data_IF_029367229436
#
_entry.id   IF_029367229436
#
_cell.length_a   1.000
_cell.length_b   1.000
_cell.length_c   1.000
_cell.angle_alpha   90.00
_cell.angle_beta   90.00
_cell.angle_gamma   90.00
#
_symmetry.space_group_name_H-M   'P 1'
#
loop_
_entity.id
_entity.type
_entity.pdbx_description
1 polymer ?
#
# COMPACT_ATOMS: atom_id res chain seq x y z
N UNK A 1 -12.41 -64.16 4.72
CA UNK A 1 -11.91 -62.87 3.31
C UNK A 1 -12.35 -61.85 3.91
N UNK A 2 -11.32 -61.03 4.60
CA UNK A 2 -11.75 -59.77 4.70
C UNK A 2 -11.50 -58.77 3.78
N UNK A 3 -12.46 -57.90 3.41
CA UNK A 3 -12.91 -56.85 2.40
C UNK A 3 -11.92 -55.45 3.18
N UNK A 4 -11.02 -54.67 3.11
CA UNK A 4 -10.48 -53.45 3.31
C UNK A 4 -10.61 -52.64 2.71
N UNK A 5 -11.33 -51.42 3.50
CA UNK A 5 -11.99 -50.23 2.93
C UNK A 5 -11.05 -49.06 2.35
N UNK A 6 -11.17 -49.29 0.94
CA UNK A 6 -10.57 -48.56 -0.13
C UNK A 6 -10.49 -47.24 -0.22
N UNK A 7 -11.55 -46.64 0.95
CA UNK A 7 -12.54 -45.27 0.90
C UNK A 7 -12.02 -44.10 1.54
N UNK A 8 -11.18 -44.48 2.30
CA UNK A 8 -10.16 -43.81 3.54
C UNK A 8 -9.19 -42.74 2.76
N UNK A 9 -8.14 -43.08 1.33
CA UNK A 9 -7.31 -42.32 0.88
C UNK A 9 -7.77 -41.30 0.37
N UNK A 10 -9.12 -41.58 -0.39
CA UNK A 10 -9.54 -40.18 -1.63
C UNK A 10 -10.04 -39.08 -0.59
N UNK A 11 -10.61 -39.23 0.64
CA UNK A 11 -10.71 -37.88 1.26
C UNK A 11 -9.95 -36.84 2.12
N UNK A 12 -8.79 -38.24 2.25
CA UNK A 12 -7.78 -37.32 3.11
C UNK A 12 -6.75 -36.09 1.88
N UNK A 13 -6.68 -36.84 0.76
CA UNK A 13 -5.67 -36.16 -0.27
C UNK A 13 -6.79 -34.75 -1.14
N UNK A 14 -8.32 -35.29 -0.99
CA UNK A 14 -8.78 -34.32 -0.90
C UNK A 14 -9.10 -32.72 0.22
N UNK A 15 -8.51 -33.49 1.15
CA UNK A 15 -9.05 -32.20 2.20
C UNK A 15 -7.43 -31.26 2.13
N UNK A 16 -6.24 -32.29 1.75
CA UNK A 16 -4.96 -31.42 1.55
C UNK A 16 -4.89 -30.71 0.72
N UNK A 17 -5.58 -30.53 -0.55
CA UNK A 17 -5.65 -30.00 -1.37
C UNK A 17 -6.31 -28.61 -1.23
N UNK A 18 -7.54 -28.92 -0.43
CA UNK A 18 -8.14 -27.97 -0.29
C UNK A 18 -7.71 -26.44 1.03
N UNK A 19 -7.07 -27.43 1.20
CA UNK A 19 -5.96 -26.73 2.45
C UNK A 19 -4.94 -26.29 1.69
N UNK A 20 -4.40 -26.70 0.83
CA UNK A 20 -2.61 -25.88 0.20
C UNK A 20 -3.73 -24.55 -0.75
N UNK A 21 -4.97 -24.98 -1.58
CA UNK A 21 -5.18 -23.50 -1.96
C UNK A 21 -5.86 -22.66 -1.45
N UNK A 22 -6.29 -22.88 -0.06
CA UNK A 22 -6.89 -21.97 0.73
C UNK A 22 -5.21 -21.00 1.51
N UNK A 23 -4.56 -21.52 1.43
CA UNK A 23 -2.98 -21.45 2.03
C UNK A 23 -2.48 -20.62 0.81
N UNK A 24 -2.26 -20.53 -0.53
CA UNK A 24 -2.16 -20.06 -1.16
C UNK A 24 -2.97 -18.95 -1.61
N UNK A 25 -4.61 -18.92 -1.62
CA UNK A 25 -5.05 -17.75 -1.48
C UNK A 25 -4.68 -16.59 -0.69
N UNK A 26 -4.61 -17.23 0.56
CA UNK A 26 -3.96 -16.24 1.69
C UNK A 26 -2.93 -15.39 1.35
N UNK A 27 -2.28 -16.50 1.18
CA UNK A 27 -0.78 -15.57 0.87
C UNK A 27 -0.90 -14.69 -0.80
N UNK A 28 -1.84 -15.04 -1.34
CA UNK A 28 -1.91 -14.27 -2.48
C UNK A 28 -2.55 -12.96 -1.60
N UNK A 29 -3.45 -12.71 -1.21
CA UNK A 29 -3.75 -11.43 -0.26
C UNK A 29 -2.88 -10.70 0.43
N UNK A 30 -2.03 -11.19 1.13
CA UNK A 30 -1.25 -10.96 1.77
C UNK A 30 -0.07 -9.83 0.69
N UNK A 31 0.62 -10.58 0.17
CA UNK A 31 1.23 -10.09 -1.08
C UNK A 31 0.85 -8.83 -1.75
N UNK A 32 -0.62 -8.35 -1.51
CA UNK A 32 -1.20 -7.53 -2.19
C UNK A 32 -1.53 -6.27 -1.07
N UNK A 33 -1.14 -7.01 0.01
CA UNK A 33 -0.95 -5.97 1.27
C UNK A 33 -0.06 -4.79 2.18
N UNK A 34 -0.25 -3.66 2.17
CA UNK A 34 0.84 -3.21 3.26
C UNK A 34 0.41 -3.25 4.55
N UNK A 35 1.42 -3.10 5.72
CA UNK A 35 0.79 -2.43 6.47
C UNK A 35 2.41 -1.07 7.07
N UNK A 36 1.42 -0.12 7.78
CA UNK A 36 2.28 1.15 7.53
C UNK A 36 1.94 1.09 9.14
N UNK A 37 2.90 1.24 9.74
CA UNK A 37 3.01 1.47 11.37
C UNK A 37 3.94 2.68 11.26
N UNK A 38 2.67 3.60 12.39
CA UNK A 38 3.25 5.01 12.44
C UNK A 38 3.02 5.36 13.96
N UNK A 39 3.19 6.64 14.81
CA UNK A 39 2.44 6.62 16.12
C UNK A 39 1.72 6.69 16.52
N UNK A 40 0.46 6.52 15.48
CA UNK A 40 -0.91 6.71 15.65
C UNK A 40 -1.59 5.38 15.78
N UNK A 41 -0.48 4.54 14.86
CA UNK A 41 -1.37 3.07 15.33
C UNK A 41 -0.78 2.46 13.88
N UNK A 42 -1.38 1.34 13.32
CA UNK A 42 -1.47 0.57 11.96
C UNK A 42 -2.44 0.95 10.92
N UNK A 43 -1.99 1.81 9.89
CA UNK A 43 -2.53 1.72 8.95
C UNK A 43 -2.63 0.39 7.66
N UNK A 44 -3.14 -0.21 7.39
CA UNK A 44 -3.15 -1.44 6.63
C UNK A 44 -4.09 -0.75 5.26
N UNK A 45 -3.19 -1.34 4.23
CA UNK A 45 -3.25 -0.85 2.71
C UNK A 45 -3.14 -1.86 1.80
N UNK A 46 -4.44 -2.05 1.35
CA UNK A 46 -4.63 -3.05 0.01
C UNK A 46 -4.24 -2.49 -1.16
N UNK A 47 -3.10 -2.94 -1.73
CA UNK A 47 -2.57 -2.56 -3.15
C UNK A 47 -3.98 -2.81 -4.37
N UNK A 48 -3.14 -1.95 -5.26
CA UNK A 48 -3.82 -2.35 -6.73
C UNK A 48 -3.29 -2.90 -7.86
N UNK A 49 -2.90 -3.34 -8.00
CA UNK A 49 -1.91 -4.43 -9.33
C UNK A 49 -2.89 -4.22 -10.42
N UNK A 50 -4.12 -4.50 -10.06
CA UNK A 50 -5.12 -4.12 -11.38
C UNK A 50 -5.21 -2.79 -11.94
N UNK A 51 -4.78 -1.58 -11.30
CA UNK A 51 -4.50 -0.70 -12.08
C UNK A 51 -3.16 0.35 -12.23
N UNK A 52 -2.58 -0.52 -11.04
CA UNK A 52 -0.99 0.03 -11.47
C UNK A 52 -0.35 -1.11 -11.17
N UNK A 53 -0.03 -1.82 -11.75
CA UNK A 53 0.66 -3.15 -11.49
C UNK A 53 2.45 -2.38 -11.62
N UNK A 54 2.92 -2.13 -12.08
CA UNK A 54 4.55 -1.15 -12.08
C UNK A 54 4.71 -0.35 -10.76
N UNK A 55 3.94 0.58 -10.25
CA UNK A 55 3.84 0.96 -9.20
C UNK A 55 3.95 -0.20 -8.18
N UNK A 56 2.82 -0.68 -8.29
CA UNK A 56 2.40 -1.74 -7.33
C UNK A 56 4.09 -2.61 -6.65
N UNK A 57 4.53 -2.90 -7.97
CA UNK A 57 5.69 -3.83 -7.93
C UNK A 57 7.07 -2.84 -7.24
N UNK A 58 6.79 -1.44 -7.23
CA UNK A 58 7.95 -0.48 -6.85
C UNK A 58 7.99 -0.18 -5.54
N UNK A 59 6.46 -0.43 -5.27
CA UNK A 59 6.48 0.38 -3.67
C UNK A 59 6.71 -1.25 -2.75
N UNK A 60 6.24 -2.12 -3.49
CA UNK A 60 6.38 -3.33 -2.90
C UNK A 60 8.09 -3.50 -2.43
N UNK A 61 8.86 -3.52 -3.43
CA UNK A 61 10.47 -3.53 -3.90
C UNK A 61 10.80 -2.20 -2.55
N UNK A 62 10.78 -1.06 -2.48
CA UNK A 62 10.87 0.05 -1.59
C UNK A 62 10.16 -0.63 -0.32
N UNK A 63 9.24 -0.95 0.18
CA UNK A 63 9.11 -1.34 1.53
C UNK A 63 10.12 -2.81 2.06
N UNK A 64 10.32 -3.82 0.86
CA UNK A 64 11.24 -4.78 1.42
C UNK A 64 12.65 -4.38 1.56
N UNK A 65 12.61 -3.11 0.36
CA UNK A 65 14.10 -2.65 1.01
C UNK A 65 14.06 -1.62 2.39
N UNK A 66 13.33 -1.74 3.32
CA UNK A 66 12.83 -0.39 3.97
C UNK A 66 13.43 0.95 3.93
N UNK A 67 13.00 2.09 3.04
CA UNK A 67 12.97 2.97 2.50
C UNK A 67 12.29 4.01 2.66
N UNK A 68 11.21 3.39 3.01
CA UNK A 68 9.84 4.26 3.89
C UNK A 68 10.19 4.29 5.45
N UNK A 69 11.19 3.28 5.72
CA UNK A 69 11.16 3.50 7.67
C UNK A 69 11.94 4.83 7.78
N UNK A 70 11.38 5.58 8.91
CA UNK A 70 11.93 7.21 8.78
C UNK A 70 11.52 7.95 8.47
N UNK A 71 10.92 8.04 6.68
CA UNK A 71 10.53 9.30 6.13
C UNK A 71 9.02 9.65 6.51
N UNK A 72 9.20 11.12 6.88
CA UNK A 72 8.04 11.90 6.95
C UNK A 72 6.70 11.94 6.31
N UNK A 73 5.99 12.67 6.52
CA UNK A 73 4.69 13.20 6.39
C UNK A 73 5.15 14.55 5.89
N UNK A 74 5.45 15.08 4.99
CA UNK A 74 6.11 16.25 4.55
C UNK A 74 5.09 17.49 4.05
N UNK A 75 3.86 16.82 3.79
CA UNK A 75 2.70 17.97 3.22
C UNK A 75 1.45 17.32 3.85
N UNK A 76 0.70 17.45 4.52
CA UNK A 76 -0.58 16.90 5.22
C UNK A 76 -1.25 18.43 4.99
N UNK A 77 -2.94 18.41 3.85
CA UNK A 77 -3.67 19.17 4.08
C UNK A 77 -4.94 18.92 4.52
N UNK A 78 -5.52 19.75 5.49
CA UNK A 78 -6.55 19.48 5.74
C UNK A 78 -7.89 19.39 5.04
N UNK A 79 -8.18 17.88 5.30
CA UNK A 79 -9.36 18.15 4.14
C UNK A 79 -9.20 17.55 2.82
N UNK A 80 -8.13 17.54 2.36
CA UNK A 80 -7.67 16.89 1.13
C UNK A 80 -6.59 15.76 1.34
N UNK A 81 -5.71 16.03 1.70
CA UNK A 81 -4.52 14.47 1.63
C UNK A 81 -3.06 14.83 2.94
N UNK A 82 -2.87 13.52 3.23
CA UNK A 82 -1.33 12.98 3.75
C UNK A 82 -0.58 12.67 2.65
N UNK A 83 0.96 13.77 2.20
CA UNK A 83 1.85 13.30 1.55
C UNK A 83 3.21 12.78 1.83
N UNK A 84 3.65 11.90 1.73
CA UNK A 84 4.85 11.04 2.00
C UNK A 84 5.74 10.49 1.09
N UNK A 85 6.65 9.59 1.65
CA UNK A 85 7.54 8.77 0.95
C UNK A 85 8.74 9.40 0.39
N UNK A 86 8.99 10.88 1.21
CA UNK A 86 10.12 11.48 0.51
C UNK A 86 11.19 11.57 1.24
N UNK A 87 12.34 10.24 1.30
CA UNK A 87 13.88 10.29 2.33
C UNK A 87 14.41 11.70 3.14
N UNK A 88 14.28 12.59 1.93
CA UNK A 88 14.82 13.93 2.85
C UNK A 88 13.56 14.97 3.39
N UNK A 89 12.55 14.46 3.03
CA UNK A 89 11.62 15.46 3.83
C UNK A 89 10.86 16.78 3.20
N UNK A 90 11.89 17.35 2.13
CA UNK A 90 11.97 18.34 1.88
C UNK A 90 10.65 18.22 0.21
N UNK A 91 9.62 17.20 -0.11
CA UNK A 91 9.26 17.32 -1.15
C UNK A 91 9.77 17.02 -2.90
N UNK A 92 11.25 17.00 -2.61
CA UNK A 92 11.43 16.77 -3.75
C UNK A 92 12.78 15.59 -4.24
N UNK A 93 12.88 14.83 -2.53
CA UNK A 93 13.59 13.87 -2.63
C UNK A 93 12.71 12.68 -4.03
N UNK A 94 13.30 11.59 -3.29
CA UNK A 94 12.67 10.02 -3.80
C UNK A 94 13.57 8.50 -3.94
N UNK A 95 13.56 7.64 -5.01
CA UNK A 95 14.27 6.51 -4.48
C UNK A 95 15.32 6.98 -5.78
N UNK A 96 15.46 8.04 -6.63
CA UNK A 96 16.01 7.76 -7.93
C UNK A 96 15.59 7.28 -9.19
N UNK A 97 14.07 6.14 -9.14
CA UNK A 97 13.86 5.76 -10.26
C UNK A 97 11.88 6.43 -10.55
N UNK A 98 12.36 6.88 -11.66
CA UNK A 98 10.81 7.63 -12.55
C UNK A 98 9.86 6.06 -12.80
N UNK A 99 8.66 6.37 -12.79
CA UNK A 99 7.87 5.50 -13.44
C UNK A 99 6.77 6.58 -14.35
N UNK A 100 6.61 5.15 -15.32
CA UNK A 100 5.53 5.70 -16.07
C UNK A 100 4.07 6.16 -15.38
N UNK A 101 3.30 7.08 -15.52
CA UNK A 101 1.88 6.98 -15.07
C UNK A 101 0.93 5.62 -15.57
N UNK A 102 0.75 5.32 -14.81
CA UNK A 102 -0.85 4.20 -14.79
C UNK A 102 -1.94 4.54 -14.50
N UNK A 103 -2.54 5.78 -15.30
CA UNK A 103 -4.01 6.46 -15.39
C UNK A 103 -5.24 5.29 -15.31
N UNK A 104 -6.15 5.69 -14.56
CA UNK A 104 -7.34 4.83 -14.32
C UNK A 104 -8.54 5.86 -14.30
N UNK A 105 -9.70 5.23 -14.41
CA UNK A 105 -11.04 5.92 -14.30
C UNK A 105 -11.51 5.65 -12.59
N UNK A 106 -10.47 4.99 -11.77
CA UNK A 106 -10.82 5.02 -10.30
C UNK A 106 -11.35 6.05 -9.41
N UNK A 107 -11.60 6.52 -8.81
CA UNK A 107 -12.26 7.58 -8.50
C UNK A 107 -10.92 8.18 -7.62
N UNK A 108 -10.70 9.52 -7.24
CA UNK A 108 -9.78 9.42 -5.57
C UNK A 108 -11.05 9.95 -4.37
N UNK A 109 -11.60 9.09 -3.81
CA UNK A 109 -12.08 9.12 -2.41
C UNK A 109 -11.43 8.98 -1.12
N UNK A 110 -12.00 9.45 -0.25
CA UNK A 110 -11.29 8.77 1.07
C UNK A 110 -10.70 7.61 1.65
N UNK A 111 -9.40 7.63 1.64
CA UNK A 111 -8.59 6.31 1.62
C UNK A 111 -7.48 6.07 0.84
N UNK A 112 -7.84 6.44 -0.59
CA UNK A 112 -7.42 6.02 -1.98
C UNK A 112 -5.97 6.72 -2.02
N UNK A 113 -5.21 5.57 -2.18
CA UNK A 113 -3.39 6.53 -2.49
C UNK A 113 -3.34 6.64 -3.76
N UNK A 114 -2.45 7.60 -4.10
CA UNK A 114 -2.02 8.07 -5.03
C UNK A 114 -0.55 8.43 -5.10
N UNK A 115 0.20 8.16 -6.43
CA UNK A 115 1.48 8.16 -6.87
C UNK A 115 1.95 9.59 -6.76
N UNK A 116 2.51 10.73 -5.87
CA UNK A 116 2.89 11.81 -6.48
C UNK A 116 3.97 11.92 -7.04
N UNK A 117 3.70 12.99 -8.13
CA UNK A 117 4.55 13.51 -9.29
C UNK A 117 4.89 14.88 -9.67
N UNK A 118 5.56 15.17 -10.21
CA UNK A 118 5.93 16.71 -10.65
C UNK A 118 4.51 17.21 -11.85
N UNK A 119 5.27 18.17 -12.69
CA UNK A 119 4.28 18.47 -13.75
C UNK A 119 4.23 17.01 -14.76
N UNK A 120 5.36 16.68 -15.20
CA UNK A 120 5.37 15.30 -15.98
C UNK A 120 4.44 14.39 -15.47
N UNK A 121 3.70 13.65 -16.58
CA UNK A 121 3.00 12.50 -15.75
C UNK A 121 4.03 11.14 -15.31
N UNK A 122 5.05 11.27 -16.11
CA UNK A 122 5.93 10.06 -16.21
C UNK A 122 7.14 10.90 -15.31
N UNK A 123 6.70 11.43 -14.11
CA UNK A 123 7.53 11.75 -13.13
C UNK A 123 7.28 11.45 -11.41
N UNK A 124 6.21 10.63 -11.28
CA UNK A 124 5.94 9.75 -10.54
C UNK A 124 7.53 8.48 -9.62
N UNK A 125 7.71 8.57 -8.43
CA UNK A 125 8.94 7.94 -8.04
C UNK A 125 9.13 7.58 -6.48
N UNK A 126 8.83 7.21 -5.31
CA UNK A 126 8.42 7.14 -4.16
C UNK A 126 7.29 7.78 -3.67
N UNK A 127 6.95 9.41 -3.39
CA UNK A 127 6.16 9.77 -3.37
C UNK A 127 4.95 9.21 -3.06
N UNK A 128 4.21 9.29 -2.49
CA UNK A 128 2.65 9.02 -2.49
C UNK A 128 1.80 10.31 -1.46
N UNK A 129 0.44 9.90 -1.77
CA UNK A 129 -0.58 10.43 -0.84
C UNK A 129 -1.52 9.72 -1.10
N UNK A 130 -1.75 9.79 0.92
CA UNK A 130 -3.48 9.54 0.93
C UNK A 130 -4.78 10.63 1.37
N UNK A 131 -5.97 10.39 0.66
CA UNK A 131 -6.55 11.21 0.35
C UNK A 131 -7.32 11.28 1.77
N UNK A 132 -7.60 12.33 2.41
CA UNK A 132 -9.14 12.78 3.37
C UNK A 132 -10.46 12.71 3.37
N UNK A 133 -10.48 13.07 1.96
CA UNK A 133 -12.11 12.88 1.07
C UNK A 133 -11.79 12.79 -0.33
N UNK A 134 -13.09 13.11 -1.25
CA UNK A 134 -13.53 13.30 -2.37
C UNK A 134 -12.15 14.09 -3.32
N UNK A 135 -11.74 13.95 -4.28
CA UNK A 135 -10.70 14.61 -4.86
C UNK A 135 -10.91 14.36 -6.02
N UNK A 136 -12.02 14.81 -6.61
CA UNK A 136 -12.43 14.37 -8.10
C UNK A 136 -11.68 14.89 -9.05
N UNK A 137 -10.88 16.22 -8.93
CA UNK A 137 -9.90 16.94 -9.58
C UNK A 137 -8.83 15.98 -10.22
N UNK A 138 -8.22 15.25 -9.15
CA UNK A 138 -7.23 14.12 -9.80
C UNK A 138 -7.53 13.14 -10.46
N UNK A 139 -8.96 12.80 -10.50
CA UNK A 139 -9.18 11.98 -11.21
C UNK A 139 -8.79 11.50 -12.67
N UNK A 140 -8.02 10.65 -13.22
CA UNK A 140 -8.01 10.28 -14.47
C UNK A 140 -6.48 10.99 -14.65
N UNK A 141 -5.67 11.89 -14.05
CA UNK A 141 -4.57 12.67 -13.85
C UNK A 141 -3.46 11.42 -13.15
N UNK A 142 -3.69 11.33 -12.20
CA UNK A 142 -2.82 10.46 -11.04
C UNK A 142 -3.15 9.17 -10.88
N UNK A 143 -1.88 8.27 -10.56
CA UNK A 143 -1.97 6.83 -10.87
C UNK A 143 -2.82 6.43 -9.14
N UNK A 144 -3.32 5.92 -9.23
CA UNK A 144 -4.13 5.14 -8.20
C UNK A 144 -3.42 3.70 -8.22
N UNK A 145 -2.39 3.06 -7.36
CA UNK A 145 -1.86 2.14 -6.70
C UNK A 145 -2.25 1.56 -5.50
N UNK A 146 -3.59 1.84 -5.02
CA UNK A 146 -3.71 1.54 -3.61
C UNK A 146 -5.03 2.40 -2.60
N UNK A 147 -5.63 1.67 -1.85
CA UNK A 147 -6.61 1.95 -1.14
C UNK A 147 -6.15 1.98 0.46
N UNK A 148 -6.66 2.67 1.71
CA UNK A 148 -6.56 2.12 2.98
C UNK A 148 -8.07 1.13 3.55
N UNK A 149 -7.74 -0.03 3.60
CA UNK A 149 -8.58 -0.61 3.97
C UNK A 149 -8.78 -0.79 5.32
N UNK A 150 -7.80 -0.58 6.31
CA UNK A 150 -8.03 -0.61 7.87
C UNK A 150 -7.53 0.85 8.44
N UNK A 151 -7.81 1.68 9.76
CA UNK A 151 -6.86 2.69 10.02
C UNK A 151 -7.07 3.84 9.69
N UNK A 152 -8.01 4.59 8.67
CA UNK A 152 -8.03 5.71 8.18
C UNK A 152 -8.62 6.38 9.60
N UNK A 153 -8.84 6.33 10.92
CA UNK A 153 -8.43 6.78 12.05
C UNK A 153 -7.58 7.26 12.20
N UNK A 154 -6.65 6.66 12.23
CA UNK A 154 -4.54 6.37 11.92
C UNK A 154 -4.24 7.62 11.26
N UNK A 155 -4.72 7.85 9.88
CA UNK A 155 -4.43 8.82 9.04
C UNK A 155 -4.63 10.18 9.58
N UNK A 156 -5.95 10.21 10.23
CA UNK A 156 -6.62 11.66 10.45
C UNK A 156 -6.13 12.00 11.28
N UNK A 157 -5.26 11.60 12.38
CA UNK A 157 -4.43 11.90 13.52
C UNK A 157 -3.25 12.33 13.27
N UNK A 158 -2.48 12.34 11.87
CA UNK A 158 -1.11 12.87 11.22
C UNK A 158 -1.14 14.17 10.68
N UNK A 159 -0.13 14.92 11.76
CA UNK A 159 0.19 16.81 12.21
C UNK A 159 -0.27 17.06 10.37
N UNK A 160 -1.17 17.99 10.74
CA UNK A 160 -1.59 19.11 9.72
C UNK A 160 -0.43 20.34 9.46
N UNK A 161 -0.23 20.45 7.65
CA UNK A 161 0.82 21.22 7.49
C UNK A 161 1.62 21.51 6.30
N UNK A 162 2.56 22.49 5.60
CA UNK A 162 3.13 22.36 4.71
C UNK A 162 4.28 22.79 4.40
N UNK A 163 5.10 22.20 5.41
CA UNK A 163 5.24 21.00 6.18
C UNK A 163 4.63 21.21 7.23
N UNK A 164 4.26 20.77 8.13
CA UNK A 164 4.04 20.35 9.14
C UNK A 164 5.04 20.79 10.83
N UNK A 165 4.97 21.50 11.59
CA UNK A 165 6.10 21.82 12.26
C UNK A 165 6.40 21.01 12.83
N UNK A 166 6.12 19.85 13.32
CA UNK A 166 6.39 18.13 13.74
C UNK A 166 5.88 17.31 13.01
N UNK A 167 6.64 17.02 11.87
CA UNK A 167 6.10 15.89 11.15
C UNK A 167 5.95 14.53 11.61
N UNK A 168 4.76 13.77 11.40
CA UNK A 168 4.39 12.34 12.16
C UNK A 168 5.62 11.58 10.83
N UNK A 169 5.78 10.08 10.95
CA UNK A 169 7.11 9.44 10.42
C UNK A 169 6.70 8.45 10.17
N UNK A 170 6.53 7.37 8.89
CA UNK A 170 6.13 5.98 8.76
C UNK A 170 7.27 5.64 9.50
N UNK A 171 6.76 4.98 10.84
CA UNK A 171 7.93 3.89 11.57
C UNK A 171 8.24 3.04 10.95
N UNK A 172 7.68 1.95 10.17
CA UNK A 172 8.16 1.09 9.03
C UNK A 172 6.92 1.31 8.41
N UNK A 173 7.37 0.34 6.80
CA UNK A 173 6.21 0.02 5.82
C UNK A 173 6.68 -0.99 5.48
N UNK A 174 6.09 -2.68 5.26
CA UNK A 174 5.67 -3.72 4.96
C UNK A 174 4.57 -4.47 4.41
N UNK A 175 5.46 -5.43 3.69
CA UNK A 175 4.75 -6.31 2.71
C UNK A 175 3.96 -7.22 3.60
N UNK A 176 2.57 -7.65 3.60
CA UNK A 176 2.55 -8.38 4.81
C UNK A 176 2.34 -9.62 5.06
N UNK A 177 2.85 -10.36 3.43
CA UNK A 177 3.09 -11.58 3.32
C UNK A 177 4.40 -11.86 3.93
N UNK A 178 5.39 -11.09 4.10
CA UNK A 178 6.84 -10.75 5.01
C UNK A 178 6.38 -10.12 6.15
N UNK A 179 5.71 -9.58 6.84
CA UNK A 179 5.29 -9.29 8.24
C UNK A 179 4.75 -10.97 9.66
N UNK A 180 4.47 -11.61 8.84
CA UNK A 180 3.86 -12.94 9.12
C UNK A 180 5.18 -13.65 9.61
N UNK A 181 5.99 -13.62 8.64
CA UNK A 181 7.11 -14.52 8.71
C UNK A 181 8.04 -14.54 9.70
N UNK A 182 7.99 -14.14 11.41
CA UNK A 182 8.37 -14.36 12.60
C UNK A 182 8.19 -15.86 13.41
#
# INVERSE_FOLDING_TARGET
>A
MRLLPRFIAGLALAAALAALATAQDNKGDLENMLYMETAHGRVVIKLRPDLAPTHVARVKELARQKFYDGTPFHRVIPGFMAQGGDPTGTGTGGSGKKLKAEFSKEPFKRGTIGAARSQSPDSADSQFFICFARADWLDGQYTVWGEVSEGMDVVDKIAKGEPPAKPDKIISLRVAADAEKK
#
